data_IF_577740051277
#
_entry.id   IF_577740051277
#
_cell.length_a   1.000
_cell.length_b   1.000
_cell.length_c   1.000
_cell.angle_alpha   90.00
_cell.angle_beta   90.00
_cell.angle_gamma   90.00
#
_symmetry.space_group_name_H-M   'P 1'
#
loop_
_entity.id
_entity.type
_entity.pdbx_description
1 polymer ?
#
# COMPACT_ATOMS: atom_id res chain seq x y z
N UNK A 1 -15.72 -5.28 11.96
CA UNK A 1 -15.25 -4.68 10.55
C UNK A 1 -14.39 -5.58 11.11
N UNK A 2 -13.74 -6.03 9.79
CA UNK A 2 -12.26 -6.81 9.66
C UNK A 2 -11.08 -5.62 9.44
N UNK A 3 -9.86 -6.10 10.30
CA UNK A 3 -8.44 -5.35 9.57
C UNK A 3 -8.58 -5.25 8.33
N UNK A 4 -8.59 -6.58 7.63
CA UNK A 4 -8.42 -5.92 6.26
C UNK A 4 -9.38 -5.21 5.63
N UNK A 5 -10.92 -5.30 5.98
CA UNK A 5 -11.88 -4.28 5.27
C UNK A 5 -11.13 -2.54 5.53
N UNK A 6 -10.80 -2.92 6.47
CA UNK A 6 -10.19 -1.32 7.13
C UNK A 6 -8.77 -0.56 5.96
N UNK A 7 -7.77 -1.97 5.99
CA UNK A 7 -6.83 -1.87 4.90
C UNK A 7 -7.44 -1.36 3.78
N UNK A 8 -8.28 -1.83 3.12
CA UNK A 8 -8.88 -1.62 1.65
C UNK A 8 -9.20 -0.04 1.66
N UNK A 9 -9.73 0.45 2.42
CA UNK A 9 -10.49 1.37 2.49
C UNK A 9 -9.04 2.38 2.58
N UNK A 10 -8.08 1.92 3.13
CA UNK A 10 -6.97 3.12 3.36
C UNK A 10 -6.52 2.72 2.22
N UNK A 11 -5.91 1.66 1.10
CA UNK A 11 -5.37 1.61 0.16
C UNK A 11 -6.10 2.33 -1.03
N UNK A 12 -7.59 1.82 -0.99
CA UNK A 12 -8.70 3.11 -1.97
C UNK A 12 -7.99 4.51 -1.76
N UNK A 13 -8.41 4.72 -0.70
CA UNK A 13 -7.78 6.41 -0.45
C UNK A 13 -6.44 6.93 -0.86
N UNK A 14 -5.70 6.24 -1.07
CA UNK A 14 -4.18 6.21 -1.23
C UNK A 14 -4.18 6.12 -2.76
N UNK A 15 -4.84 5.40 -3.15
CA UNK A 15 -4.74 5.40 -5.06
C UNK A 15 -6.00 6.09 -5.43
N UNK A 16 -6.72 6.92 -4.84
CA UNK A 16 -7.72 8.03 -5.46
C UNK A 16 -7.06 8.81 -5.06
N UNK A 17 -5.72 9.18 -4.67
CA UNK A 17 -4.69 10.46 -4.70
C UNK A 17 -3.42 9.75 -5.53
N UNK A 18 -3.52 8.87 -6.15
CA UNK A 18 -2.29 8.49 -7.17
C UNK A 18 -1.19 8.23 -6.39
N UNK A 19 -1.35 7.62 -5.33
CA UNK A 19 -0.15 7.33 -3.58
C UNK A 19 0.06 5.84 -4.09
N UNK A 20 -0.33 4.77 -4.75
CA UNK A 20 0.02 3.61 -5.34
C UNK A 20 -1.33 3.12 -5.56
N UNK A 21 -0.88 2.17 -6.54
CA UNK A 21 -2.34 1.57 -7.73
C UNK A 21 -3.57 0.77 -6.94
N UNK A 22 -4.26 0.73 -7.80
CA UNK A 22 -6.02 -0.13 -7.26
C UNK A 22 -5.55 -1.19 -6.68
N UNK A 23 -6.27 -1.58 -5.30
CA UNK A 23 -6.04 -2.30 -4.55
C UNK A 23 -6.99 -3.76 -5.28
N UNK A 24 -6.17 -4.44 -6.22
CA UNK A 24 -6.91 -5.30 -6.55
C UNK A 24 -5.25 -6.16 -7.42
N UNK A 25 -4.00 -5.40 -7.53
CA UNK A 25 -2.99 -6.05 -8.14
C UNK A 25 -1.83 -6.79 -6.88
N UNK A 26 -0.43 -7.48 -7.34
CA UNK A 26 0.00 -8.06 -6.68
C UNK A 26 0.99 -6.92 -5.23
N UNK A 27 0.69 -5.71 -5.90
CA UNK A 27 1.40 -4.52 -4.65
C UNK A 27 0.51 -4.79 -3.25
N UNK A 28 -0.91 -4.67 -3.68
CA UNK A 28 -1.40 -4.59 -3.14
C UNK A 28 -1.98 -5.50 -2.07
N UNK A 29 -1.94 -7.48 -2.56
CA UNK A 29 -1.61 -8.60 -1.85
C UNK A 29 -0.54 -8.62 -1.21
N UNK A 30 0.76 -7.73 -1.55
CA UNK A 30 1.82 -7.94 -0.82
C UNK A 30 2.11 -7.16 0.50
N UNK A 31 1.17 -6.12 0.40
CA UNK A 31 1.39 -5.08 1.46
C UNK A 31 0.39 -5.29 2.74
N UNK A 32 -0.66 -6.01 2.01
CA UNK A 32 -1.82 -6.56 2.61
C UNK A 32 -1.24 -7.29 3.80
N UNK A 33 -0.61 -8.81 3.02
CA UNK A 33 -0.18 -9.73 3.80
C UNK A 33 1.16 -9.18 4.54
N UNK A 34 1.72 -8.09 4.37
CA UNK A 34 2.87 -7.59 5.56
C UNK A 34 2.48 -6.96 6.63
N UNK A 35 1.71 -6.04 6.12
CA UNK A 35 0.69 -5.22 7.40
C UNK A 35 -0.11 -6.09 8.59
N UNK A 36 -0.66 -7.68 7.79
CA UNK A 36 -0.97 -8.24 8.72
C UNK A 36 -0.21 -9.34 9.34
N UNK A 37 0.86 -9.64 9.25
CA UNK A 37 1.60 -10.30 9.55
C UNK A 37 2.35 -9.64 10.31
N UNK A 38 2.66 -8.32 10.71
CA UNK A 38 3.05 -7.07 11.48
C UNK A 38 2.10 -7.13 12.14
N UNK A 39 0.96 -7.97 12.48
CA UNK A 39 -0.12 -7.19 13.16
C UNK A 39 -1.19 -6.23 13.32
N UNK A 40 -1.20 -5.86 12.29
CA UNK A 40 -1.85 -4.58 11.28
C UNK A 40 -1.41 -3.46 11.89
N UNK A 41 -0.26 -3.14 11.81
CA UNK A 41 0.34 -1.44 12.86
C UNK A 41 -0.33 -0.68 11.58
N UNK A 42 -0.93 0.51 12.79
CA UNK A 42 -0.86 1.77 12.48
C UNK A 42 0.03 3.01 12.43
N UNK A 43 -0.66 3.93 11.41
CA UNK A 43 -1.18 4.17 10.56
C UNK A 43 -0.97 3.31 9.40
N UNK A 44 -2.74 3.07 9.15
CA UNK A 44 -2.53 2.00 8.02
C UNK A 44 -2.08 2.66 6.67
N UNK A 45 -2.29 4.09 6.44
CA UNK A 45 -1.97 4.92 4.95
C UNK A 45 -0.65 5.14 5.20
N UNK A 46 0.45 5.36 6.23
CA UNK A 46 2.02 5.70 6.40
C UNK A 46 2.62 3.99 6.28
N UNK A 47 1.63 3.17 6.54
CA UNK A 47 2.66 1.69 6.07
C UNK A 47 2.53 1.22 4.71
N UNK A 48 1.17 1.56 4.23
CA UNK A 48 1.08 1.47 2.60
C UNK A 48 1.72 2.36 1.98
N UNK A 49 1.97 3.73 2.21
CA UNK A 49 2.90 4.49 1.21
C UNK A 49 4.69 4.49 1.16
N UNK A 50 4.93 3.84 2.86
CA UNK A 50 5.98 3.65 3.16
C UNK A 50 6.50 1.96 2.16
N UNK A 51 5.69 1.17 2.11
CA UNK A 51 5.92 -0.33 1.81
C UNK A 51 5.35 -0.37 -0.04
N UNK A 52 4.64 0.79 -0.33
CA UNK A 52 4.80 0.92 -2.14
C UNK A 52 5.75 2.03 -2.07
N UNK A 53 6.38 2.53 -1.65
CA UNK A 53 7.47 3.67 -2.28
C UNK A 53 9.02 2.68 -1.93
N UNK A 54 8.99 1.75 -1.11
CA UNK A 54 10.32 1.23 -1.22
C UNK A 54 10.29 -0.30 -2.19
N UNK A 55 8.79 -0.62 -2.67
CA UNK A 55 9.42 -1.52 -3.75
C UNK A 55 9.47 -0.82 -4.94
N UNK A 56 9.18 0.69 -5.53
CA UNK A 56 9.16 1.44 -6.17
C UNK A 56 10.41 1.76 -6.43
N UNK A 57 11.35 1.82 -5.21
CA UNK A 57 12.53 2.29 -5.21
C UNK A 57 13.76 0.96 -6.00
N UNK A 58 13.24 -0.07 -5.77
CA UNK A 58 13.72 -1.14 -6.64
C UNK A 58 13.52 -1.05 -7.86
N UNK A 59 12.56 -0.48 -9.12
CA UNK A 59 12.33 -0.31 -10.24
C UNK A 59 12.15 1.04 -10.46
N UNK A 60 13.40 1.94 -10.48
CA UNK A 60 13.74 3.11 -10.82
C UNK A 60 12.07 3.88 -11.57
N UNK A 61 11.39 5.10 -10.70
CA UNK A 61 10.38 5.45 -11.38
C UNK A 61 11.86 6.78 -12.17
N UNK A 62 11.88 6.38 -13.36
CA UNK A 62 12.41 7.23 -14.23
C UNK A 62 11.64 8.45 -14.25
N UNK A 63 12.21 9.54 -13.31
CA UNK A 63 11.66 10.56 -13.44
C UNK A 63 12.19 11.20 -15.21
N UNK A 64 11.24 11.26 -16.02
CA UNK A 64 11.36 11.73 -17.48
C UNK A 64 10.93 12.92 -17.21
N UNK A 65 12.21 13.89 -17.18
CA UNK A 65 11.77 15.03 -17.35
C UNK A 65 11.71 15.80 -18.43
#
# INVERSE_FOLDING_TARGET
MTSEQEFREAYDKLSAIDKCDHPVGREYQRVLKEWLSLGGPRPIEQFIVTRVNADSSGRGRKVLN
#
